data_IF_726758746481
#
_entry.id   IF_726758746481
#
_cell.length_a   1.000
_cell.length_b   1.000
_cell.length_c   1.000
_cell.angle_alpha   90.00
_cell.angle_beta   90.00
_cell.angle_gamma   90.00
#
_symmetry.space_group_name_H-M   'P 1'
#
loop_
_entity.id
_entity.type
_entity.pdbx_description
1 polymer ?
#
# COMPACT_ATOMS: atom_id res chain seq x y z
N UNK A 1 -20.43 -72.49 20.39
CA UNK A 1 -18.80 -70.89 20.66
C UNK A 1 -19.09 -70.43 19.30
N UNK A 2 -20.27 -69.07 19.09
CA UNK A 2 -19.36 -68.39 17.99
C UNK A 2 -18.46 -67.35 18.28
N UNK A 3 -17.78 -67.17 17.56
CA UNK A 3 -16.90 -66.35 17.73
C UNK A 3 -17.07 -65.01 16.58
N UNK A 4 -18.02 -64.07 17.71
CA UNK A 4 -17.60 -62.59 16.70
C UNK A 4 -16.20 -61.72 16.37
N UNK A 5 -16.76 -62.01 14.62
CA UNK A 5 -14.96 -60.96 14.57
C UNK A 5 -15.91 -59.45 14.28
N UNK A 6 -15.32 -58.56 14.92
CA UNK A 6 -15.35 -57.24 15.09
C UNK A 6 -13.95 -56.90 14.01
N UNK A 7 -15.27 -55.82 12.93
CA UNK A 7 -14.19 -55.57 11.67
C UNK A 7 -14.20 -53.84 11.89
N UNK A 8 -13.01 -53.44 12.68
CA UNK A 8 -12.75 -52.25 13.00
C UNK A 8 -12.65 -51.39 11.56
N UNK A 9 -13.35 -50.65 11.05
CA UNK A 9 -13.02 -49.78 9.83
C UNK A 9 -12.93 -48.64 9.85
N UNK A 10 -11.55 -48.39 10.04
CA UNK A 10 -10.51 -47.08 10.27
C UNK A 10 -10.94 -46.51 9.48
N UNK A 11 -11.57 -45.00 9.56
CA UNK A 11 -11.94 -43.99 8.71
C UNK A 11 -10.78 -42.93 8.96
N UNK A 12 -10.20 -43.39 7.86
CA UNK A 12 -8.79 -42.07 7.57
C UNK A 12 -9.75 -40.80 6.71
N UNK A 13 -9.73 -39.91 7.81
CA UNK A 13 -10.09 -38.37 7.71
C UNK A 13 -8.76 -37.98 6.68
N UNK A 14 -8.52 -37.90 5.66
CA UNK A 14 -7.81 -36.67 4.58
C UNK A 14 -8.35 -35.47 5.00
N UNK A 15 -7.65 -34.78 6.32
CA UNK A 15 -8.18 -33.39 5.84
C UNK A 15 -7.27 -32.93 5.11
N UNK A 16 -7.72 -32.53 3.72
CA UNK A 16 -7.52 -31.81 2.73
C UNK A 16 -6.98 -30.64 2.92
N UNK A 17 -6.06 -29.98 3.64
CA UNK A 17 -5.50 -28.29 4.01
C UNK A 17 -5.33 -27.85 2.42
N UNK A 18 -6.43 -27.04 1.91
CA UNK A 18 -6.16 -26.42 1.08
C UNK A 18 -5.79 -24.61 1.65
N UNK A 19 -4.09 -24.45 1.53
CA UNK A 19 -3.73 -23.68 1.09
C UNK A 19 -4.20 -22.76 0.16
N UNK A 20 -4.86 -21.93 0.48
CA UNK A 20 -4.74 -21.03 -0.53
C UNK A 20 -3.83 -19.96 -0.97
N UNK A 21 -3.51 -20.62 -2.29
CA UNK A 21 -1.98 -19.49 -2.69
C UNK A 21 -2.58 -18.43 -2.81
N UNK A 22 -1.62 -17.14 -2.07
CA UNK A 22 -1.96 -15.76 -2.66
C UNK A 22 -2.03 -15.44 -3.54
N UNK A 23 -3.43 -14.53 -3.81
CA UNK A 23 -3.50 -13.84 -5.01
C UNK A 23 -2.26 -12.89 -5.77
N UNK A 24 -2.17 -14.05 -6.95
CA UNK A 24 -0.84 -13.14 -8.12
C UNK A 24 -1.46 -11.61 -8.40
N UNK A 25 -0.37 -11.18 -7.73
CA UNK A 25 -0.44 -10.00 -9.09
C UNK A 25 -0.64 -9.24 -10.48
N UNK A 26 -1.47 -9.04 -11.36
CA UNK A 26 -1.81 -9.27 -12.83
C UNK A 26 -1.34 -7.79 -13.11
N UNK A 27 -1.43 -7.94 -14.50
CA UNK A 27 -0.72 -6.97 -15.35
C UNK A 27 -1.49 -5.66 -14.81
N UNK A 28 -2.84 -5.86 -15.39
CA UNK A 28 -3.65 -4.96 -15.15
C UNK A 28 -3.70 -4.15 -13.53
N UNK A 29 -3.11 -4.65 -12.29
CA UNK A 29 -2.62 -3.97 -11.15
C UNK A 29 -1.51 -3.65 -11.09
N UNK A 30 -0.26 -3.98 -11.82
CA UNK A 30 0.46 -3.31 -12.41
C UNK A 30 0.55 -1.66 -12.76
N UNK A 31 -0.38 -1.95 -14.39
CA UNK A 31 -0.82 -0.77 -14.78
C UNK A 31 -1.10 0.57 -13.93
N UNK A 32 -2.24 0.14 -13.07
CA UNK A 32 -2.98 1.04 -12.36
C UNK A 32 -2.16 1.55 -11.45
N UNK A 33 -1.86 0.75 -10.54
CA UNK A 33 -0.40 1.13 -9.53
C UNK A 33 0.72 1.78 -10.12
N UNK A 34 1.21 1.85 -11.37
CA UNK A 34 1.71 2.71 -11.67
C UNK A 34 1.08 4.28 -12.05
N UNK A 35 0.14 4.67 -12.42
CA UNK A 35 -0.42 5.30 -12.03
C UNK A 35 -0.98 6.07 -11.03
N UNK A 36 -1.24 5.12 -10.14
CA UNK A 36 -1.39 5.62 -8.75
C UNK A 36 0.32 6.40 -8.37
N UNK A 37 1.28 5.63 -8.42
CA UNK A 37 2.38 5.73 -8.43
C UNK A 37 2.59 7.47 -9.18
N UNK A 38 2.79 7.93 -10.27
CA UNK A 38 2.32 8.92 -11.10
C UNK A 38 1.58 10.09 -10.46
N UNK A 39 0.30 10.21 -9.80
CA UNK A 39 -0.86 10.27 -9.25
C UNK A 39 0.04 10.88 -7.83
N UNK A 40 0.58 9.68 -6.82
CA UNK A 40 1.63 10.27 -5.79
C UNK A 40 2.26 11.35 -5.96
N UNK A 41 3.40 11.13 -6.95
CA UNK A 41 4.31 11.68 -7.40
C UNK A 41 4.15 13.23 -7.60
N UNK A 42 3.23 13.25 -8.00
CA UNK A 42 2.43 14.84 -8.69
C UNK A 42 1.95 15.53 -6.73
N UNK A 43 1.29 14.48 -6.19
CA UNK A 43 1.16 14.82 -4.62
C UNK A 43 2.19 15.70 -3.85
N UNK A 44 3.70 14.63 -4.07
CA UNK A 44 4.93 15.17 -3.53
C UNK A 44 5.30 16.56 -4.20
N UNK A 45 6.02 16.04 -5.20
CA UNK A 45 5.83 17.75 -6.09
C UNK A 45 5.04 18.90 -5.50
N UNK A 46 3.91 18.97 -5.08
CA UNK A 46 3.05 19.83 -4.33
C UNK A 46 3.08 20.18 -3.43
N UNK A 47 3.78 18.93 -2.58
CA UNK A 47 3.80 19.41 -1.11
C UNK A 47 5.81 19.68 -1.29
N UNK A 48 6.11 19.61 -2.06
CA UNK A 48 7.60 20.51 -1.62
C UNK A 48 7.83 21.53 -2.02
N UNK A 49 6.54 22.26 -2.72
CA UNK A 49 6.24 23.74 -2.62
C UNK A 49 5.61 24.40 -2.21
N UNK A 50 4.85 23.77 -1.90
CA UNK A 50 3.32 24.61 -1.03
C UNK A 50 3.27 23.81 0.47
N UNK A 51 4.16 24.92 1.09
CA UNK A 51 4.01 24.24 2.88
C UNK A 51 2.63 24.98 3.19
N UNK A 52 2.14 23.94 4.24
CA UNK A 52 0.99 24.34 4.59
C UNK A 52 -0.62 24.33 3.96
N UNK A 53 0.11 23.83 2.62
CA UNK A 53 -1.56 23.41 1.75
C UNK A 53 -2.09 21.85 1.16
N UNK A 54 -2.89 21.60 1.50
CA UNK A 54 -3.47 19.93 0.83
C UNK A 54 -3.78 19.89 -0.34
N UNK A 55 -2.95 19.23 -1.11
CA UNK A 55 -3.26 18.70 -2.49
C UNK A 55 -5.19 18.44 -2.85
N UNK A 56 -4.94 18.93 -3.90
CA UNK A 56 -6.01 17.75 -4.74
C UNK A 56 -5.92 16.07 -4.43
N UNK A 57 -6.24 15.61 -4.13
CA UNK A 57 -6.33 14.00 -4.28
C UNK A 57 -7.37 13.18 -4.87
N UNK A 58 -8.05 13.51 -5.50
CA UNK A 58 -9.62 13.33 -6.28
C UNK A 58 -8.90 12.39 -7.15
N UNK A 59 -7.88 12.40 -8.14
CA UNK A 59 -7.22 11.69 -9.09
C UNK A 59 -6.79 10.24 -8.50
N UNK A 60 -5.59 10.74 -7.18
CA UNK A 60 -5.01 9.50 -6.83
C UNK A 60 -6.28 8.38 -5.83
N UNK A 61 -7.34 9.16 -5.32
CA UNK A 61 -8.24 8.13 -5.17
C UNK A 61 -8.97 7.88 -6.09
N UNK A 62 -9.40 8.01 -7.02
CA UNK A 62 -10.13 7.21 -8.22
C UNK A 62 -9.23 6.02 -8.66
N UNK A 63 -7.98 6.12 -8.33
CA UNK A 63 -6.94 5.29 -9.31
C UNK A 63 -7.00 3.88 -7.66
N UNK A 64 -7.06 4.26 -6.75
CA UNK A 64 -6.89 3.22 -5.81
C UNK A 64 -8.37 2.96 -5.48
N UNK A 65 -9.57 3.16 -6.14
CA UNK A 65 -10.47 2.30 -5.86
C UNK A 65 -10.98 1.37 -7.21
N UNK A 66 -10.13 2.20 -8.14
CA UNK A 66 -10.07 1.33 -9.04
C UNK A 66 -9.02 -0.18 -9.16
N UNK A 67 -8.07 0.37 -8.36
CA UNK A 67 -7.18 -1.17 -8.23
C UNK A 67 -7.42 -1.95 -6.94
N UNK A 68 -8.76 -1.16 -6.22
CA UNK A 68 -9.54 -2.08 -4.93
C UNK A 68 -10.60 -3.13 -6.01
N UNK A 69 -11.17 -2.45 -6.88
CA UNK A 69 -12.05 -3.44 -7.99
C UNK A 69 -11.67 -4.30 -8.40
N UNK A 70 -10.63 -4.48 -8.87
CA UNK A 70 -9.62 -5.74 -9.48
C UNK A 70 -9.69 -7.24 -8.61
N UNK A 71 -9.74 -6.96 -7.41
CA UNK A 71 -9.88 -7.96 -6.92
C UNK A 71 -9.10 -8.87 -6.94
N UNK A 72 -7.86 -8.30 -7.05
CA UNK A 72 -6.30 -9.20 -7.36
C UNK A 72 -5.32 -9.14 -5.85
N UNK A 73 -4.12 -9.68 -6.17
CA UNK A 73 -3.09 -9.27 -5.42
C UNK A 73 -3.07 -8.22 -4.56
N UNK A 74 -3.17 -7.13 -5.38
CA UNK A 74 -2.65 -5.85 -4.29
C UNK A 74 -4.28 -5.19 -3.68
N UNK A 75 -5.48 -6.38 -4.14
CA UNK A 75 -6.46 -5.69 -3.43
C UNK A 75 -6.34 -5.25 -1.85
N UNK A 76 -5.79 -6.45 -0.87
CA UNK A 76 -5.09 -5.81 0.59
C UNK A 76 -5.08 -4.16 0.44
N UNK A 77 -4.18 -3.98 0.11
CA UNK A 77 -2.66 -3.44 0.00
C UNK A 77 -3.97 -1.98 -0.38
N UNK A 78 -4.68 -1.87 -1.29
CA UNK A 78 -5.32 -1.05 -1.79
C UNK A 78 -6.30 -0.53 -0.78
N UNK A 79 -6.94 -1.76 -0.26
CA UNK A 79 -8.02 -1.24 0.90
C UNK A 79 -7.50 -0.48 1.93
N UNK A 80 -6.38 -0.43 2.60
CA UNK A 80 -5.97 -0.02 3.29
C UNK A 80 -5.24 1.35 2.66
N UNK A 81 -5.15 1.32 1.76
CA UNK A 81 -4.58 2.91 1.03
C UNK A 81 -5.89 3.56 0.44
N UNK A 82 -7.24 2.94 0.45
CA UNK A 82 -8.43 3.81 0.21
C UNK A 82 -8.60 4.29 1.69
N UNK A 83 -8.52 3.48 2.84
CA UNK A 83 -8.99 4.16 4.12
C UNK A 83 -8.49 4.93 4.56
N UNK A 84 -7.05 5.24 4.52
CA UNK A 84 -6.32 6.19 4.84
C UNK A 84 -6.65 7.61 4.24
N UNK A 85 -6.96 7.31 2.88
CA UNK A 85 -7.37 8.92 2.80
C UNK A 85 -9.30 8.86 2.42
N UNK A 86 -10.04 8.45 3.70
CA UNK A 86 -11.32 8.40 3.50
C UNK A 86 -11.23 10.08 3.68
N UNK A 87 -10.70 10.49 4.99
CA UNK A 87 -10.90 12.18 5.44
C UNK A 87 -10.53 12.93 4.37
N UNK A 88 -11.42 12.87 3.24
CA UNK A 88 -11.28 13.89 1.71
C UNK A 88 -11.43 15.34 2.24
N UNK A 89 -12.18 15.82 3.24
CA UNK A 89 -12.38 17.05 3.62
C UNK A 89 -11.45 17.70 4.21
N UNK A 90 -10.20 16.79 4.93
CA UNK A 90 -9.95 17.52 5.94
C UNK A 90 -9.20 19.32 5.76
N UNK A 91 -9.13 20.27 6.19
CA UNK A 91 -8.52 21.22 6.01
C UNK A 91 -7.54 21.23 7.54
N UNK A 92 -7.34 20.28 7.95
CA UNK A 92 -5.72 20.06 9.25
C UNK A 92 -4.61 19.73 8.39
N UNK A 93 -4.09 20.55 7.53
CA UNK A 93 -2.58 19.78 7.26
C UNK A 93 -1.89 18.47 7.70
N UNK A 94 -1.96 18.77 9.31
CA UNK A 94 -1.17 17.84 9.53
C UNK A 94 -1.91 16.18 9.73
N UNK A 95 -3.83 16.30 10.03
CA UNK A 95 -4.17 15.17 9.68
C UNK A 95 -4.10 14.34 8.46
N UNK A 96 -4.14 15.77 6.98
CA UNK A 96 -3.50 15.36 5.81
C UNK A 96 -1.91 14.51 5.67
N UNK A 97 -1.67 14.56 6.47
CA UNK A 97 0.09 14.31 6.34
C UNK A 97 0.39 13.13 7.32
N UNK A 98 -0.77 12.61 8.54
CA UNK A 98 -0.99 11.58 8.27
C UNK A 98 -1.62 10.88 7.79
N UNK A 99 -2.83 11.18 7.34
CA UNK A 99 -3.43 10.26 6.29
C UNK A 99 -2.69 9.72 5.11
N UNK A 100 -1.50 10.64 4.59
CA UNK A 100 -0.73 10.78 3.58
C UNK A 100 0.64 9.62 4.29
N UNK A 101 0.98 9.51 4.75
CA UNK A 101 2.21 8.71 5.26
C UNK A 101 1.22 7.11 5.72
N UNK A 102 0.53 7.28 6.01
CA UNK A 102 -0.48 6.14 6.07
C UNK A 102 -0.73 5.24 4.64
N UNK A 103 -0.93 6.32 3.72
CA UNK A 103 -1.15 5.55 2.31
C UNK A 103 -0.22 5.40 1.80
N UNK A 104 0.96 6.33 2.11
CA UNK A 104 2.45 5.81 1.65
C UNK A 104 3.28 4.45 1.93
N UNK A 105 2.40 3.93 3.17
CA UNK A 105 3.26 2.84 3.65
C UNK A 105 2.58 1.55 2.93
N UNK A 106 1.11 1.60 2.68
CA UNK A 106 0.51 0.74 2.11
C UNK A 106 1.11 0.82 0.31
N UNK A 107 1.48 2.25 -0.30
CA UNK A 107 1.58 2.33 -1.76
C UNK A 107 3.18 1.15 -1.27
N UNK A 108 3.89 1.55 -0.86
CA UNK A 108 5.26 1.03 -0.40
C UNK A 108 5.28 -0.97 -0.23
N UNK A 109 3.74 -1.15 0.49
CA UNK A 109 3.97 -2.60 0.28
C UNK A 109 3.10 -3.29 -1.33
N UNK A 110 2.41 -2.39 -2.00
CA UNK A 110 2.06 -2.77 -2.98
C UNK A 110 3.12 -2.47 -4.29
N UNK A 111 4.32 -1.59 -4.13
CA UNK A 111 5.21 -1.84 -4.95
C UNK A 111 5.91 -2.91 -4.55
N UNK A 112 6.43 -3.49 -3.11
CA UNK A 112 7.02 -4.68 -2.84
C UNK A 112 6.65 -6.01 -3.63
N UNK A 113 4.79 -6.54 -3.81
CA UNK A 113 4.04 -7.06 -3.62
C UNK A 113 4.05 -7.23 -5.44
N UNK A 114 4.49 -5.87 -5.92
CA UNK A 114 4.08 -5.96 -7.66
C UNK A 114 5.94 -6.41 -8.18
N UNK A 115 6.69 -6.75 -7.32
CA UNK A 115 8.07 -6.85 -7.46
C UNK A 115 8.88 -5.95 -7.85
N UNK A 116 8.56 -4.62 -7.41
CA UNK A 116 9.12 -3.10 -7.77
C UNK A 116 8.65 -2.33 -9.08
N UNK A 117 8.64 -1.29 -9.02
CA UNK A 117 8.13 -0.47 -10.37
C UNK A 117 9.41 0.35 -11.15
N UNK A 118 10.71 -0.35 -10.39
CA UNK A 118 12.25 0.22 -11.47
C UNK A 118 12.33 1.56 -10.39
N UNK A 119 11.79 2.84 -10.61
CA UNK A 119 12.26 4.28 -10.09
C UNK A 119 11.51 4.74 -8.79
N UNK A 120 11.05 4.34 -8.45
CA UNK A 120 9.80 4.90 -7.06
C UNK A 120 10.82 3.91 -5.73
N UNK A 121 10.65 4.50 -5.35
CA UNK A 121 11.18 4.49 -3.64
C UNK A 121 10.58 4.53 -2.46
N UNK A 122 10.45 3.61 -0.85
CA UNK A 122 10.00 4.20 -0.16
C UNK A 122 10.91 4.97 1.33
N UNK A 123 10.62 6.12 1.84
CA UNK A 123 11.45 6.78 2.31
C UNK A 123 10.54 6.87 3.85
N UNK A 124 11.40 7.38 4.87
CA UNK A 124 10.83 7.34 6.52
C UNK A 124 12.07 7.75 6.82
N UNK A 125 11.04 9.05 7.64
CA UNK A 125 11.83 10.15 8.44
C UNK A 125 11.89 9.26 10.18
N UNK A 126 12.36 9.46 10.52
CA UNK A 126 12.20 8.88 12.26
C UNK A 126 11.60 10.43 12.97
N UNK A 127 12.59 11.72 12.62
CA UNK A 127 11.76 12.86 13.28
C UNK A 127 10.58 13.25 13.33
N UNK A 128 9.74 12.88 12.11
CA UNK A 128 8.48 13.10 11.85
C UNK A 128 7.64 12.47 12.04
N UNK A 129 8.53 11.11 12.48
CA UNK A 129 7.82 9.59 12.33
C UNK A 129 6.79 9.41 10.98
N UNK A 130 7.57 10.02 9.36
CA UNK A 130 6.17 9.68 8.66
C UNK A 130 7.15 8.86 7.17
N UNK A 131 6.39 8.31 6.56
CA UNK A 131 6.43 7.63 5.63
C UNK A 131 6.03 8.24 4.19
N UNK A 132 7.16 8.23 2.83
CA UNK A 132 6.93 8.63 1.61
C UNK A 132 7.09 7.88 0.87
N UNK A 133 6.63 8.35 -0.68
CA UNK A 133 7.07 7.28 -1.72
C UNK A 133 7.31 8.15 -2.90
N UNK A 134 8.73 8.46 -3.80
CA UNK A 134 8.74 9.23 -4.42
C UNK A 134 9.75 8.51 -5.45
N UNK A 135 10.25 9.14 -7.02
CA UNK A 135 10.50 8.75 -7.64
C UNK A 135 12.26 8.96 -7.39
N UNK A 136 12.90 7.96 -7.91
CA UNK A 136 14.49 8.23 -7.17
C UNK A 136 14.99 8.16 -6.21
N UNK A 137 16.41 8.01 -6.11
CA UNK A 137 16.66 7.84 -4.61
C UNK A 137 16.88 9.21 -4.02
N UNK A 138 16.77 10.13 -4.15
CA UNK A 138 17.38 11.71 -3.32
C UNK A 138 16.35 11.56 -1.89
N UNK A 139 16.62 12.15 -1.12
CA UNK A 139 15.91 12.19 0.12
C UNK A 139 14.97 13.60 -0.02
N UNK A 140 13.58 13.46 0.05
CA UNK A 140 13.09 14.68 0.15
C UNK A 140 11.66 14.67 0.58
N UNK A 141 11.70 14.85 1.80
CA UNK A 141 11.04 15.22 2.79
C UNK A 141 9.87 15.99 2.31
N UNK A 142 8.43 15.38 2.22
CA UNK A 142 7.47 16.79 2.13
C UNK A 142 6.82 16.87 3.36
N UNK A 143 6.83 16.45 4.41
CA UNK A 143 6.33 16.92 5.52
C UNK A 143 6.47 17.82 6.47
N UNK A 144 8.25 18.25 6.20
CA UNK A 144 8.71 19.36 7.13
C UNK A 144 10.12 20.13 6.41
N UNK A 145 9.54 21.44 5.98
CA UNK A 145 10.14 22.40 5.03
C UNK A 145 11.74 22.33 5.86
N UNK A 146 11.86 22.35 7.08
CA UNK A 146 13.46 22.99 7.48
C UNK A 146 13.50 21.46 7.40
N UNK A 147 13.47 20.18 7.28
CA UNK A 147 13.89 18.99 7.11
C UNK A 147 13.95 18.17 5.91
N UNK A 148 14.23 18.78 5.07
CA UNK A 148 14.19 18.27 3.62
C UNK A 148 14.97 17.27 3.47
N UNK A 149 16.32 16.81 4.09
CA UNK A 149 16.92 15.69 3.74
C UNK A 149 16.88 14.50 5.44
N UNK A 150 16.20 14.43 5.99
CA UNK A 150 15.81 14.09 6.67
C UNK A 150 14.82 12.82 6.30
N UNK A 151 15.67 11.64 6.35
CA UNK A 151 15.00 10.30 5.80
C UNK A 151 16.02 9.42 5.36
N UNK A 152 15.23 8.37 5.83
CA UNK A 152 16.21 6.97 4.94
C UNK A 152 15.33 6.10 3.93
N UNK A 153 16.10 5.66 2.97
CA UNK A 153 15.56 4.32 1.96
C UNK A 153 14.68 3.28 2.97
N UNK A 154 13.84 2.84 2.53
CA UNK A 154 13.27 1.76 3.58
C UNK A 154 12.85 0.47 2.40
N UNK A 155 13.50 -0.75 2.29
CA UNK A 155 13.29 -1.78 1.43
C UNK A 155 12.54 -2.73 1.94
#
# INVERSE_FOLDING_TARGET
MKKFLILSIGILIFFSSCKKLAPVVTEQEKDILQQILMENESIHKFLMKEEEKIPNTSQLIARVIELVSLNGGLKHSAEKMQNSLKDKETQDVEKFFQAYSSFSENLGESLKLAGGTGVFNRFYCPMVNKTWVSQGTKIQNPYAPEMRDCGDLVH
#
